data_IF_589055349543
#
_entry.id   IF_589055349543
#
_cell.length_a   1.000
_cell.length_b   1.000
_cell.length_c   1.000
_cell.angle_alpha   90.00
_cell.angle_beta   90.00
_cell.angle_gamma   90.00
#
_symmetry.space_group_name_H-M   'P 1'
#
loop_
_entity.id
_entity.type
_entity.pdbx_description
1 polymer ?
#
# COMPACT_ATOMS: atom_id res chain seq x y z
N UNK A 1 -16.06 23.20 -20.62
CA UNK A 1 -14.79 22.56 -20.93
C UNK A 1 -14.71 21.61 -20.11
N UNK A 2 -14.40 20.27 -21.19
CA UNK A 2 -14.22 18.84 -20.24
C UNK A 2 -12.77 19.00 -19.72
N UNK A 3 -12.67 18.77 -18.73
CA UNK A 3 -11.73 18.95 -17.74
C UNK A 3 -10.51 17.81 -18.55
N UNK A 4 -9.09 18.59 -18.99
CA UNK A 4 -7.96 18.06 -19.64
C UNK A 4 -7.39 16.91 -19.19
N UNK A 5 -8.08 16.20 -17.88
CA UNK A 5 -7.42 15.31 -17.62
C UNK A 5 -8.42 14.01 -16.89
N UNK A 6 -8.49 12.98 -17.74
CA UNK A 6 -9.79 11.69 -17.95
C UNK A 6 -10.18 11.30 -16.60
N UNK A 7 -10.94 11.00 -15.84
CA UNK A 7 -11.00 10.05 -14.71
C UNK A 7 -10.13 8.82 -14.83
N UNK A 8 -9.89 8.16 -15.76
CA UNK A 8 -9.26 6.97 -15.81
C UNK A 8 -7.92 7.58 -15.59
N UNK A 9 -6.94 8.29 -16.01
CA UNK A 9 -5.95 9.06 -15.96
C UNK A 9 -5.84 9.18 -14.36
N UNK A 10 -6.33 9.93 -13.85
CA UNK A 10 -6.57 9.71 -12.35
C UNK A 10 -6.05 8.58 -11.37
N UNK A 11 -7.05 7.42 -11.94
CA UNK A 11 -6.68 6.34 -10.96
C UNK A 11 -5.64 5.42 -11.67
N UNK A 12 -5.02 6.41 -12.78
CA UNK A 12 -3.42 5.30 -13.28
C UNK A 12 -2.57 5.97 -12.45
N UNK A 13 -2.62 7.27 -12.69
CA UNK A 13 -1.82 8.55 -11.91
C UNK A 13 -1.65 8.24 -10.57
N UNK A 14 -3.04 7.72 -9.67
CA UNK A 14 -2.84 7.33 -8.52
C UNK A 14 -2.41 6.04 -7.89
N UNK A 15 -2.69 5.04 -9.06
CA UNK A 15 -2.22 3.23 -8.97
C UNK A 15 -0.23 3.75 -8.62
N UNK A 16 0.25 4.30 -10.01
CA UNK A 16 0.82 4.94 -10.29
C UNK A 16 1.99 5.31 -8.89
N UNK A 17 1.34 6.28 -8.65
CA UNK A 17 1.83 7.23 -7.14
C UNK A 17 1.98 6.22 -6.35
N UNK A 18 0.78 5.12 -6.01
CA UNK A 18 0.69 4.47 -4.71
C UNK A 18 1.47 3.14 -4.34
N UNK A 19 1.87 2.82 -5.54
CA UNK A 19 2.51 1.60 -5.81
C UNK A 19 4.20 2.17 -6.12
N UNK A 20 4.73 3.21 -6.39
CA UNK A 20 5.48 3.86 -6.29
C UNK A 20 6.29 4.59 -4.96
N UNK A 21 5.65 4.78 -4.21
CA UNK A 21 5.55 4.81 -2.98
C UNK A 21 5.94 3.56 -2.10
N UNK A 22 4.81 2.68 -2.48
CA UNK A 22 5.49 1.24 -1.88
C UNK A 22 6.67 0.67 -2.04
N UNK A 23 7.30 1.14 -3.43
CA UNK A 23 7.84 0.39 -4.10
C UNK A 23 9.71 1.46 -3.64
N UNK A 24 9.26 2.44 -2.88
CA UNK A 24 10.22 3.17 -2.52
C UNK A 24 10.49 2.85 -0.66
N UNK A 25 9.55 2.48 -0.44
CA UNK A 25 9.60 2.30 1.28
C UNK A 25 9.26 0.94 1.64
N UNK A 26 9.04 0.20 0.78
CA UNK A 26 8.49 -1.36 1.22
C UNK A 26 9.73 -2.75 1.23
N UNK A 27 11.03 -2.14 0.78
CA UNK A 27 12.30 -2.93 0.18
C UNK A 27 13.11 -2.45 1.20
N UNK A 28 12.88 -1.15 1.37
CA UNK A 28 14.28 -0.25 2.46
C UNK A 28 14.04 0.00 3.31
N UNK A 29 12.44 -0.28 4.53
CA UNK A 29 12.22 0.13 5.92
C UNK A 29 12.78 -0.48 6.74
N UNK A 30 13.12 -2.18 6.20
CA UNK A 30 14.13 -3.13 7.39
C UNK A 30 15.21 -2.51 7.31
N UNK A 31 15.97 -2.07 6.26
CA UNK A 31 17.24 -1.53 5.87
C UNK A 31 17.50 -0.38 6.61
N UNK A 32 16.94 0.39 6.93
CA UNK A 32 16.73 2.04 7.27
C UNK A 32 16.20 1.62 9.04
N UNK A 33 15.40 0.83 9.29
CA UNK A 33 15.13 0.15 10.82
C UNK A 33 16.59 0.02 11.41
N UNK A 34 17.28 -1.02 10.63
CA UNK A 34 19.00 -1.34 11.13
C UNK A 34 19.71 -0.21 11.06
N UNK A 35 19.47 0.67 10.58
CA UNK A 35 20.72 1.54 10.47
C UNK A 35 20.59 2.49 11.79
N UNK A 36 19.20 2.91 12.49
CA UNK A 36 19.06 3.33 14.08
C UNK A 36 19.39 2.66 14.68
N UNK A 37 19.82 1.32 14.42
CA UNK A 37 20.65 0.75 15.68
C UNK A 37 19.08 -0.15 16.31
N UNK A 38 18.52 -0.68 15.51
CA UNK A 38 17.20 -1.48 16.01
C UNK A 38 17.34 -3.08 16.08
N UNK A 39 17.47 -4.07 16.88
CA UNK A 39 17.63 -5.11 17.05
C UNK A 39 17.06 -6.03 15.97
N UNK A 40 17.49 -6.97 15.64
CA UNK A 40 16.43 -7.90 14.24
C UNK A 40 15.06 -8.36 14.99
N UNK A 41 14.80 -8.60 16.12
CA UNK A 41 13.57 -8.93 16.86
C UNK A 41 12.63 -7.68 17.03
N UNK A 42 13.30 -6.32 17.53
CA UNK A 42 12.36 -5.27 17.37
C UNK A 42 11.61 -4.54 15.54
N UNK A 43 12.99 -4.70 14.85
CA UNK A 43 12.53 -4.86 13.12
C UNK A 43 11.38 -5.65 12.70
N UNK A 44 11.74 -7.13 13.48
CA UNK A 44 10.55 -8.20 13.08
C UNK A 44 9.29 -7.93 14.01
N UNK A 45 9.22 -7.49 14.64
CA UNK A 45 7.93 -7.02 15.24
C UNK A 45 7.28 -5.78 14.35
N UNK A 46 8.01 -4.90 14.45
CA UNK A 46 7.36 -3.28 13.60
C UNK A 46 6.92 -3.94 12.31
N UNK A 47 7.84 -4.71 11.36
CA UNK A 47 7.43 -5.57 9.88
C UNK A 47 5.71 -5.95 10.09
N UNK A 48 5.85 -7.22 11.25
CA UNK A 48 4.72 -8.07 10.87
C UNK A 48 3.91 -7.55 11.81
N UNK A 49 3.55 -6.24 12.55
CA UNK A 49 2.31 -5.56 12.95
C UNK A 49 1.58 -5.10 12.00
N UNK A 50 2.08 -4.26 11.06
CA UNK A 50 1.53 -3.40 9.31
C UNK A 50 0.82 -4.55 8.71
N UNK A 51 1.08 -5.70 8.77
CA UNK A 51 0.10 -6.89 7.79
C UNK A 51 -1.28 -7.36 8.40
N UNK A 52 -0.63 -7.17 10.14
CA UNK A 52 -1.69 -7.91 11.23
C UNK A 52 -2.78 -6.62 11.48
N UNK A 53 -2.56 -5.43 11.70
CA UNK A 53 -3.07 -4.78 12.33
C UNK A 53 -4.12 -4.67 11.03
N UNK A 54 -3.74 -4.27 9.71
CA UNK A 54 -3.75 -3.99 8.47
C UNK A 54 -5.54 -5.28 7.68
N UNK A 55 -5.03 -6.23 8.62
CA UNK A 55 -6.06 -7.69 8.25
C UNK A 55 -7.18 -7.21 9.35
N UNK A 56 -6.75 -6.77 10.28
CA UNK A 56 -8.20 -6.73 10.78
C UNK A 56 -8.99 -5.08 11.10
N UNK A 57 -8.33 -4.25 10.32
CA UNK A 57 -8.54 -2.75 10.30
C UNK A 57 -9.33 -2.66 8.96
N UNK A 58 -8.83 -3.43 7.91
CA UNK A 58 -8.87 -2.80 7.04
C UNK A 58 -10.95 -3.49 6.21
N UNK A 59 -11.24 -4.39 6.86
CA UNK A 59 -12.95 -4.46 6.69
C UNK A 59 -13.82 -3.66 7.30
N UNK A 60 -13.24 -3.04 8.52
CA UNK A 60 -13.39 -2.26 9.55
C UNK A 60 -13.75 -0.20 8.68
N UNK A 61 -12.72 -0.53 7.93
CA UNK A 61 -12.22 0.72 7.07
C UNK A 61 -13.81 1.05 6.37
N UNK A 62 -13.49 -0.12 5.16
CA UNK A 62 -14.35 -0.59 4.26
C UNK A 62 -16.08 -0.36 4.70
N UNK A 63 -16.66 -1.02 5.81
CA UNK A 63 -17.96 -0.47 6.62
C UNK A 63 -17.95 0.72 6.70
N UNK A 64 -17.12 1.40 7.48
CA UNK A 64 -17.27 2.98 7.79
C UNK A 64 -17.84 3.17 6.61
N UNK A 65 -16.81 3.64 5.52
CA UNK A 65 -16.97 3.92 4.38
C UNK A 65 -18.01 3.38 3.71
N UNK A 66 -18.82 2.43 3.48
CA UNK A 66 -19.59 2.23 3.24
C UNK A 66 -21.17 2.56 3.98
N UNK A 67 -21.60 2.55 5.20
CA UNK A 67 -21.88 3.26 5.34
C UNK A 67 -22.25 4.93 5.92
N UNK A 68 -21.48 5.23 5.84
CA UNK A 68 -21.22 6.89 6.04
C UNK A 68 -21.01 7.54 4.71
N UNK A 69 -21.05 6.63 3.47
CA UNK A 69 -21.06 7.44 2.15
C UNK A 69 -19.62 8.52 1.98
N UNK A 70 -18.57 8.04 2.71
CA UNK A 70 -17.09 8.57 3.03
C UNK A 70 -15.96 8.25 2.03
N UNK A 71 -15.77 7.15 0.92
CA UNK A 71 -15.54 6.25 0.24
C UNK A 71 -13.97 7.74 0.03
N UNK A 72 -14.01 8.84 -0.81
CA UNK A 72 -13.44 10.11 -0.93
C UNK A 72 -12.65 10.74 0.31
N UNK A 73 -13.48 10.84 1.18
CA UNK A 73 -13.08 11.27 2.26
C UNK A 73 -12.01 11.00 2.96
N UNK A 74 -12.43 9.64 3.38
CA UNK A 74 -11.87 8.47 4.22
C UNK A 74 -9.93 8.32 3.20
N UNK A 75 -10.50 8.12 2.04
CA UNK A 75 -8.99 7.94 1.27
C UNK A 75 -8.00 9.04 1.06
N UNK A 76 -8.59 10.52 0.94
CA UNK A 76 -7.80 11.93 1.57
C UNK A 76 -6.90 11.52 2.32
N UNK A 77 -7.81 11.59 4.11
CA UNK A 77 -8.06 11.64 5.64
C UNK A 77 -6.50 10.36 5.98
N UNK A 78 -6.89 9.15 5.20
CA UNK A 78 -5.69 7.92 4.99
C UNK A 78 -4.23 8.62 4.50
N UNK A 79 -4.37 8.92 3.18
CA UNK A 79 -3.15 9.39 2.83
C UNK A 79 -2.45 10.92 3.67
N UNK A 80 -2.92 11.67 3.71
CA UNK A 80 -2.55 13.14 4.70
C UNK A 80 -2.14 12.40 5.77
N UNK A 81 -2.68 11.55 6.68
CA UNK A 81 -2.53 11.14 8.12
C UNK A 81 -1.17 10.29 7.98
N UNK A 82 -1.33 9.10 6.85
CA UNK A 82 -0.32 8.28 6.51
C UNK A 82 1.26 9.38 6.31
N UNK A 83 1.04 10.74 5.48
CA UNK A 83 2.20 11.49 5.47
C UNK A 83 2.79 11.70 6.80
N UNK A 84 1.89 12.50 7.22
CA UNK A 84 2.07 12.98 9.10
C UNK A 84 2.88 12.25 9.92
N UNK A 85 2.41 10.80 9.72
CA UNK A 85 3.20 9.25 10.32
C UNK A 85 4.69 9.43 10.35
N UNK A 86 4.58 9.23 9.09
CA UNK A 86 6.07 8.84 8.35
C UNK A 86 6.92 10.24 8.70
N UNK A 87 6.59 12.02 8.73
CA UNK A 87 7.31 12.46 9.27
C UNK A 87 7.42 12.21 10.22
N UNK A 88 6.83 12.12 11.44
CA UNK A 88 7.00 11.66 12.98
C UNK A 88 7.98 10.00 13.11
N UNK A 89 8.37 9.42 12.13
CA UNK A 89 8.96 8.33 12.00
C UNK A 89 10.22 8.44 11.99
N UNK A 90 10.66 9.84 11.06
CA UNK A 90 12.17 10.26 10.89
C UNK A 90 12.38 11.11 12.13
N UNK A 91 11.49 11.48 13.09
CA UNK A 91 11.95 12.37 13.92
C UNK A 91 12.38 11.71 15.39
N UNK A 92 12.21 10.69 15.28
CA UNK A 92 12.72 9.40 16.25
C UNK A 92 13.66 8.20 16.12
N UNK A 93 13.96 7.86 17.28
CA UNK A 93 14.57 6.50 17.11
C UNK A 93 14.22 5.78 18.41
N UNK A 94 13.22 6.10 19.15
CA UNK A 94 12.67 5.11 20.32
C UNK A 94 11.92 4.61 19.60
N UNK A 95 12.12 2.90 20.51
CA UNK A 95 11.74 2.29 19.96
C UNK A 95 10.00 1.85 20.31
N UNK A 96 9.90 2.53 21.57
CA UNK A 96 8.44 2.61 21.56
C UNK A 96 7.23 3.69 21.04
N UNK A 97 7.58 4.70 20.57
CA UNK A 97 7.60 5.80 20.04
C UNK A 97 7.42 5.00 18.13
N UNK A 98 8.71 4.46 17.92
CA UNK A 98 7.97 3.68 16.68
C UNK A 98 7.29 2.58 16.28
N UNK A 99 7.41 1.77 17.72
CA UNK A 99 5.72 1.07 17.84
C UNK A 99 4.68 1.83 17.67
N UNK A 100 4.55 2.87 18.90
CA UNK A 100 3.00 3.66 18.42
C UNK A 100 2.72 3.99 17.36
N UNK A 101 3.72 4.58 16.09
CA UNK A 101 3.72 4.82 15.25
C UNK A 101 3.29 4.09 13.78
N UNK A 102 3.90 3.01 14.10
CA UNK A 102 3.91 1.43 13.11
C UNK A 102 2.65 1.46 13.49
N UNK A 103 1.94 1.31 14.55
CA UNK A 103 0.65 0.78 14.72
C UNK A 103 -0.67 1.77 14.34
N UNK A 104 -0.48 3.37 14.53
CA UNK A 104 -1.26 3.78 13.42
C UNK A 104 -1.10 3.88 12.59
N UNK A 105 0.41 4.19 11.25
CA UNK A 105 0.58 3.73 10.57
C UNK A 105 -0.55 2.62 9.01
N UNK A 106 0.26 1.56 10.49
CA UNK A 106 -0.84 0.46 10.17
C UNK A 106 -2.72 0.34 9.66
N UNK A 107 -3.16 1.09 11.10
CA UNK A 107 -4.56 1.57 11.43
C UNK A 107 -4.70 2.33 9.88
N UNK A 108 -4.33 3.78 9.27
CA UNK A 108 -4.43 4.50 8.53
C UNK A 108 -4.29 4.03 7.47
N UNK A 109 -3.40 3.43 7.13
CA UNK A 109 -2.78 2.94 5.74
C UNK A 109 -3.78 1.72 5.29
N UNK A 110 -4.55 1.37 6.06
CA UNK A 110 -5.16 0.40 5.90
C UNK A 110 -6.43 0.28 4.89
N UNK A 111 -6.67 1.19 4.57
CA UNK A 111 -8.59 2.19 4.17
C UNK A 111 -7.78 2.19 2.39
N UNK A 112 -6.26 2.91 2.43
CA UNK A 112 -5.85 3.26 0.74
C UNK A 112 -6.09 2.11 -0.07
N UNK A 113 -5.41 1.39 -0.11
CA UNK A 113 -5.89 0.25 -1.08
C UNK A 113 -7.29 -0.22 -1.28
N UNK A 114 -8.16 -0.77 -0.25
CA UNK A 114 -9.28 -0.84 -0.74
C UNK A 114 -10.50 -0.33 -1.30
N UNK A 115 -10.08 1.47 -1.23
CA UNK A 115 -11.27 2.52 -1.36
C UNK A 115 -10.49 2.82 -2.52
N UNK A 116 -9.71 2.92 -2.80
CA UNK A 116 -8.95 3.47 -4.48
C UNK A 116 -9.76 2.18 -5.31
N UNK A 117 -9.62 1.11 -5.01
CA UNK A 117 -10.22 -0.30 -5.67
C UNK A 117 -11.75 -0.04 -5.99
N UNK A 118 -11.99 0.19 -4.73
CA UNK A 118 -13.48 0.20 -5.04
C UNK A 118 -14.28 1.18 -5.78
N UNK A 119 -13.51 3.02 -5.60
CA UNK A 119 -13.59 3.93 -6.45
C UNK A 119 -13.58 3.41 -8.06
N UNK A 120 -12.40 2.51 -8.36
CA UNK A 120 -11.94 2.30 -9.65
C UNK A 120 -13.10 1.51 -10.35
N UNK A 121 -13.05 0.62 -9.91
CA UNK A 121 -14.51 -0.36 -10.01
C UNK A 121 -15.12 -0.07 -10.33
N UNK A 122 -15.90 0.76 -9.65
CA UNK A 122 -17.49 1.40 -9.57
C UNK A 122 -17.30 2.57 -10.85
N UNK A 123 -16.39 3.48 -10.65
CA UNK A 123 -15.99 4.05 -12.50
C UNK A 123 -16.20 3.53 -13.38
N UNK A 124 -15.32 2.18 -13.64
CA UNK A 124 -15.95 1.52 -14.73
C UNK A 124 -17.22 0.56 -15.04
N UNK A 125 -17.67 0.40 -13.87
CA UNK A 125 -19.39 -0.58 -13.64
C UNK A 125 -20.39 0.71 -14.15
N UNK A 126 -20.02 2.63 -14.14
CA UNK A 126 -21.01 2.80 -14.48
C UNK A 126 -20.64 3.58 -15.97
N UNK A 127 -19.69 3.86 -16.26
CA UNK A 127 -18.87 4.05 -17.87
C UNK A 127 -18.31 2.72 -18.15
N UNK A 128 -19.14 1.82 -19.07
CA UNK A 128 -18.24 0.88 -19.69
C UNK A 128 -17.69 1.22 -20.38
N UNK A 129 -16.44 1.95 -20.13
CA UNK A 129 -15.15 2.05 -21.22
C UNK A 129 -14.02 0.87 -21.94
N UNK A 130 -13.86 1.12 -22.85
CA UNK A 130 -13.25 0.08 -23.25
C UNK A 130 -12.16 -0.08 -22.45
N UNK A 131 -11.39 0.57 -21.72
CA UNK A 131 -10.61 0.33 -20.40
C UNK A 131 -10.79 -0.58 -19.58
N UNK A 132 -10.63 -2.01 -19.60
CA UNK A 132 -10.34 -2.72 -18.20
C UNK A 132 -9.43 -2.27 -16.80
N UNK A 133 -10.23 -2.64 -15.79
CA UNK A 133 -9.84 -2.66 -14.24
C UNK A 133 -7.73 -2.85 -14.43
N UNK A 134 -7.33 -3.76 -15.31
CA UNK A 134 -6.11 -4.37 -15.13
C UNK A 134 -5.25 -3.42 -16.03
N UNK A 135 -5.90 -2.69 -17.01
CA UNK A 135 -5.31 -0.73 -17.58
C UNK A 135 -4.60 -0.25 -16.96
N UNK A 136 -5.88 0.09 -15.42
CA UNK A 136 -5.62 1.03 -14.63
C UNK A 136 -4.50 0.63 -13.32
N UNK A 137 -4.98 -1.01 -13.44
CA UNK A 137 -3.54 -1.05 -12.19
C UNK A 137 -2.21 -1.94 -12.77
N UNK A 138 -1.69 -1.96 -14.53
CA UNK A 138 -0.70 -1.89 -14.74
C UNK A 138 0.15 -0.68 -14.22
N UNK A 139 -0.62 0.72 -14.20
CA UNK A 139 0.75 1.73 -14.22
C UNK A 139 1.42 1.50 -12.49
N UNK A 140 0.51 1.08 -11.58
CA UNK A 140 1.00 0.47 -10.60
C UNK A 140 2.48 -0.17 -10.69
N UNK A 141 2.33 -1.36 -11.33
CA UNK A 141 3.62 -1.83 -11.29
C UNK A 141 4.84 -1.15 -11.69
N UNK A 142 4.04 -0.74 -13.12
CA UNK A 142 5.27 0.35 -13.51
C UNK A 142 5.97 1.47 -12.25
N UNK A 143 5.23 1.88 -12.17
CA UNK A 143 5.52 2.97 -10.50
C UNK A 143 6.08 2.06 -9.53
N UNK A 144 6.21 1.43 -9.27
CA UNK A 144 6.49 0.32 -8.37
C UNK A 144 7.87 -0.16 -8.85
N UNK A 145 8.14 -0.55 -10.09
CA UNK A 145 9.66 -1.30 -11.06
C UNK A 145 10.14 0.09 -10.90
N UNK A 146 9.30 1.10 -11.16
CA UNK A 146 10.48 2.28 -11.67
C UNK A 146 10.91 3.09 -10.03
N UNK A 147 10.30 3.10 -9.19
CA UNK A 147 10.51 3.53 -8.32
C UNK A 147 11.33 2.68 -7.31
N UNK A 148 11.04 1.71 -7.47
CA UNK A 148 12.48 0.75 -6.43
C UNK A 148 13.46 0.46 -7.27
N UNK A 149 13.57 0.64 -8.58
CA UNK A 149 14.54 0.50 -9.18
C UNK A 149 15.76 1.83 -9.22
N UNK A 150 15.02 3.31 -9.24
CA UNK A 150 15.47 4.40 -8.88
C UNK A 150 16.21 4.46 -7.01
N UNK A 151 15.38 3.85 -6.56
CA UNK A 151 16.21 3.73 -5.50
C UNK A 151 17.58 3.25 -4.92
N UNK A 152 17.10 1.84 -5.77
CA UNK A 152 18.27 0.82 -5.65
C UNK A 152 19.77 0.93 -6.47
N UNK A 153 19.51 2.31 -7.88
CA UNK A 153 20.21 2.32 -8.54
C UNK A 153 21.25 3.84 -8.01
N UNK A 154 20.87 5.00 -7.53
CA UNK A 154 21.28 5.94 -6.87
C UNK A 154 21.48 6.39 -5.62
N UNK A 155 21.52 5.39 -4.72
CA UNK A 155 20.80 5.54 -3.24
C UNK A 155 21.37 4.56 -2.28
N UNK A 156 22.04 3.75 -2.42
CA UNK A 156 22.51 2.46 -1.45
C UNK A 156 23.32 3.07 -0.28
N UNK A 157 23.86 3.94 -0.30
CA UNK A 157 24.74 4.11 0.62
C UNK A 157 24.01 5.45 1.64
N UNK A 158 23.88 6.56 0.72
CA UNK A 158 23.81 8.27 1.46
C UNK A 158 21.80 7.68 1.45
N UNK A 159 21.58 7.34 1.20
CA UNK A 159 19.50 7.58 0.96
C UNK A 159 18.76 6.89 1.62
N UNK A 160 19.22 6.04 2.81
CA UNK A 160 18.50 5.44 3.86
C UNK A 160 17.44 6.63 4.45
N UNK A 161 18.33 7.81 4.18
CA UNK A 161 17.39 8.74 5.01
C UNK A 161 16.04 9.51 4.16
N UNK A 162 16.50 9.30 2.46
CA UNK A 162 15.46 9.71 2.12
C UNK A 162 14.83 8.77 1.42
N UNK A 163 14.58 7.90 2.34
CA UNK A 163 13.35 6.72 2.12
C UNK A 163 11.81 7.36 2.32
N UNK A 164 12.02 8.20 3.98
CA UNK A 164 11.06 8.51 4.71
C UNK A 164 10.26 9.35 4.01
N UNK A 165 11.36 11.34 3.49
CA UNK A 165 10.76 11.90 3.33
C UNK A 165 10.13 11.29 1.86
N UNK A 166 10.89 10.69 0.78
CA UNK A 166 10.40 10.55 0.01
C UNK A 166 8.44 9.53 -0.50
N UNK A 167 8.46 8.81 0.62
CA UNK A 167 7.48 7.89 1.27
C UNK A 167 6.46 9.15 1.61
N UNK A 168 6.66 10.27 2.52
CA UNK A 168 5.70 10.76 2.73
C UNK A 168 5.25 11.94 1.72
N UNK A 169 6.03 12.77 0.59
CA UNK A 169 6.00 13.25 -0.11
C UNK A 169 5.08 12.44 -1.24
N UNK A 170 4.90 10.94 -1.24
CA UNK A 170 4.38 10.46 -2.39
C UNK A 170 2.88 9.93 -1.72
N UNK A 171 2.98 9.91 -0.29
CA UNK A 171 1.20 9.73 -0.20
C UNK A 171 1.01 11.58 0.33
N UNK A 172 1.68 12.40 0.37
CA UNK A 172 1.30 13.61 0.11
C UNK A 172 0.45 13.93 -0.82
N UNK A 173 1.24 13.83 -2.40
CA UNK A 173 1.19 13.88 -3.52
C UNK A 173 -0.58 12.63 -3.77
N UNK A 174 -0.44 11.69 -3.33
CA UNK A 174 -1.66 10.80 -3.36
C UNK A 174 -2.99 11.49 -3.10
N UNK A 175 -2.78 12.27 -1.93
CA UNK A 175 -3.96 12.43 -1.25
C UNK A 175 -4.47 13.78 -2.27
N UNK A 176 -3.64 14.58 -3.34
CA UNK A 176 -3.77 15.70 -3.64
C UNK A 176 -4.47 14.98 -5.14
N UNK A 177 -4.41 14.09 -5.14
CA UNK A 177 -4.56 13.16 -6.67
C UNK A 177 -6.24 12.58 -6.26
N UNK A 178 -6.44 11.90 -4.83
CA UNK A 178 -7.26 12.04 -4.26
C UNK A 178 -8.81 12.26 -4.21
N UNK A 179 -8.41 13.64 -4.18
CA UNK A 179 -9.25 14.94 -3.97
C UNK A 179 -9.90 15.31 -5.64
N UNK A 180 -9.21 14.94 -6.45
CA UNK A 180 -9.44 14.83 -8.08
C UNK A 180 -10.42 13.75 -8.17
N UNK A 181 -10.14 12.54 -7.17
CA UNK A 181 -11.17 10.96 -7.53
C UNK A 181 -12.68 11.49 -7.26
N UNK A 182 -13.77 11.03 -8.37
CA UNK A 182 -14.92 11.29 -8.13
C UNK A 182 -15.29 10.41 -6.84
N UNK A 183 -16.08 10.85 -6.29
CA UNK A 183 -17.16 10.15 -5.52
C UNK A 183 -17.77 8.91 -5.88
N UNK A 184 -17.50 7.60 -4.94
CA UNK A 184 -18.71 6.62 -5.05
C UNK A 184 -20.46 6.91 -4.32
N UNK A 185 -20.65 6.32 -5.12
CA UNK A 185 -22.33 6.12 -4.48
C UNK A 185 -22.93 5.03 -4.23
N UNK A 186 -22.31 4.27 -3.81
CA UNK A 186 -22.46 2.98 -3.31
C UNK A 186 -23.68 2.40 -2.72
N UNK A 187 -24.52 1.89 -3.71
CA UNK A 187 -26.06 1.73 -3.33
C UNK A 187 -25.88 0.51 -2.68
N UNK A 188 -25.95 -0.15 -1.33
CA UNK A 188 -26.25 -1.76 -0.93
C UNK A 188 -26.02 -1.49 0.61
N UNK A 189 -27.32 -2.79 1.29
CA UNK A 189 -27.39 -2.57 2.46
C UNK A 189 -26.04 -3.32 2.59
N UNK A 190 -25.05 -3.79 3.25
CA UNK A 190 -24.24 -4.02 4.06
C UNK A 190 -24.75 -5.19 5.35
N UNK A 191 -24.81 -6.67 4.34
CA UNK A 191 -24.88 -7.61 5.45
C UNK A 191 -23.85 -8.28 5.48
N UNK A 192 -23.10 -8.43 6.80
CA UNK A 192 -21.59 -9.15 7.22
C UNK A 192 -22.57 -10.98 7.25
N UNK A 193 -23.65 -10.77 8.07
CA UNK A 193 -23.80 -12.08 8.51
C UNK A 193 -24.34 -12.92 7.41
N UNK A 194 -24.53 -12.58 5.81
CA UNK A 194 -24.50 -13.32 4.90
C UNK A 194 -23.12 -13.23 3.90
N UNK A 195 -22.13 -12.50 4.16
CA UNK A 195 -21.19 -12.81 3.86
C UNK A 195 -20.45 -14.12 4.41
N UNK A 196 -20.44 -14.04 5.99
CA UNK A 196 -19.77 -15.10 6.23
C UNK A 196 -20.68 -16.40 6.21
N UNK A 197 -22.12 -16.25 5.94
CA UNK A 197 -22.97 -17.62 5.83
C UNK A 197 -21.95 -18.14 4.18
N UNK A 198 -22.07 -17.29 3.33
CA UNK A 198 -21.32 -17.91 1.97
C UNK A 198 -20.07 -18.39 2.01
N UNK A 199 -19.32 -17.97 2.45
CA UNK A 199 -18.05 -18.21 3.21
C UNK A 199 -18.45 -20.03 3.17
N UNK A 200 -19.34 -20.43 4.56
CA UNK A 200 -19.61 -21.86 4.71
C UNK A 200 -20.56 -22.64 3.59
N UNK A 201 -20.92 -21.71 3.22
CA UNK A 201 -21.95 -22.30 1.92
C UNK A 201 -21.51 -22.91 0.42
N UNK A 202 -20.31 -21.69 0.07
CA UNK A 202 -19.77 -22.25 -1.18
C UNK A 202 -18.33 -22.82 -0.95
N UNK A 203 -18.44 -23.91 -1.09
CA UNK A 203 -17.04 -24.64 -1.02
C UNK A 203 -16.10 -24.03 -1.95
N UNK A 204 -16.47 -23.69 -3.07
CA UNK A 204 -15.31 -23.23 -4.53
C UNK A 204 -14.78 -22.02 -3.86
N UNK A 205 -15.36 -20.73 -3.39
CA UNK A 205 -15.15 -19.68 -2.27
C UNK A 205 -14.01 -19.97 -1.49
N UNK A 206 -14.64 -20.89 -0.58
CA UNK A 206 -13.32 -21.28 0.73
C UNK A 206 -12.55 -21.40 0.40
N UNK A 207 -12.18 -22.91 -0.71
CA UNK A 207 -11.08 -23.35 -1.24
C UNK A 207 -9.96 -21.92 -2.30
N UNK A 208 -10.60 -21.40 -3.01
CA UNK A 208 -10.20 -20.12 -3.64
C UNK A 208 -9.52 -19.45 -2.56
N UNK A 209 -9.96 -18.91 -1.70
CA UNK A 209 -9.78 -17.72 -0.75
C UNK A 209 -8.24 -18.75 0.47
N UNK A 210 -8.53 -20.19 0.52
CA UNK A 210 -7.43 -20.58 1.30
C UNK A 210 -6.45 -20.67 0.41
N UNK A 211 -6.32 -21.22 -1.19
CA UNK A 211 -4.85 -21.13 -1.99
C UNK A 211 -4.29 -19.63 -2.22
N UNK A 212 -4.98 -18.60 -2.02
CA UNK A 212 -5.18 -16.96 -2.10
C UNK A 212 -4.12 -16.78 -0.46
N UNK A 213 -4.72 -17.58 0.30
CA UNK A 213 -4.05 -17.53 1.84
C UNK A 213 -2.25 -17.94 1.55
N UNK A 214 -2.92 -19.28 0.77
CA UNK A 214 -1.19 -19.49 0.94
C UNK A 214 -0.29 -18.99 0.21
N UNK A 215 -0.52 -18.68 -0.92
CA UNK A 215 0.33 -17.79 -2.04
C UNK A 215 0.56 -16.50 -1.22
N UNK A 216 -0.14 -15.74 -0.39
CA UNK A 216 -0.20 -14.87 0.25
C UNK A 216 0.89 -14.72 1.16
N UNK A 217 0.91 -16.20 1.92
CA UNK A 217 2.07 -16.22 2.91
C UNK A 217 3.84 -16.57 2.47
N UNK A 218 3.50 -16.82 1.56
CA UNK A 218 4.74 -17.39 0.22
C UNK A 218 5.54 -15.66 0.03
N UNK A 219 4.55 -15.08 -0.46
CA UNK A 219 4.70 -13.79 -0.99
C UNK A 219 5.04 -13.26 -0.11
N UNK A 220 4.00 -12.67 1.34
CA UNK A 220 4.78 -12.15 2.17
C UNK A 220 6.28 -12.38 3.02
N UNK A 221 6.77 -14.05 2.52
CA UNK A 221 8.15 -14.08 3.39
C UNK A 221 9.19 -13.48 2.70
N UNK A 222 8.86 -13.96 1.23
CA UNK A 222 9.86 -13.09 -0.04
C UNK A 222 9.89 -11.83 -0.24
N UNK A 223 8.90 -11.07 -0.04
CA UNK A 223 8.71 -9.19 -0.03
C UNK A 223 9.73 -8.91 1.15
N UNK A 224 9.20 -9.59 2.15
CA UNK A 224 9.79 -8.53 3.83
C UNK A 224 11.61 -9.43 3.66
N UNK A 225 11.89 -10.43 3.14
CA UNK A 225 13.17 -10.52 3.66
C UNK A 225 14.16 -10.76 2.37
N UNK A 226 13.97 -10.81 0.78
CA UNK A 226 14.63 -10.58 0.30
C UNK A 226 15.31 -9.44 -0.08
N UNK A 227 15.41 -8.21 0.54
CA UNK A 227 16.69 -7.04 0.48
C UNK A 227 17.28 -7.33 1.35
N UNK A 228 16.86 -7.70 2.75
CA UNK A 228 17.84 -7.82 3.48
C UNK A 228 19.04 -9.88 3.07
N UNK A 229 18.42 -10.65 2.63
CA UNK A 229 19.06 -11.86 2.07
C UNK A 229 20.04 -11.00 1.18
N UNK A 230 19.76 -10.10 0.32
CA UNK A 230 20.75 -9.77 -0.66
C UNK A 230 21.54 -8.90 -0.41
N UNK A 231 21.97 -8.34 0.55
CA UNK A 231 22.18 -7.48 1.30
C UNK A 231 23.58 -7.96 2.04
N UNK A 232 22.79 -9.66 3.12
CA UNK A 232 23.74 -10.47 3.64
C UNK A 232 24.93 -11.09 2.65
N UNK A 233 24.51 -11.48 1.59
CA UNK A 233 24.78 -12.03 0.40
C UNK A 233 26.45 -11.04 -0.17
N UNK A 234 26.13 -9.63 0.49
CA UNK A 234 26.60 -8.48 -0.16
C UNK A 234 26.30 -8.41 -1.52
N UNK A 235 25.28 -8.26 -2.26
CA UNK A 235 25.04 -7.90 -3.06
C UNK A 235 24.83 -6.23 -3.59
N UNK A 236 25.54 -5.99 -4.76
CA UNK A 236 25.30 -4.31 -4.82
C UNK A 236 23.74 -3.84 -4.70
N UNK A 237 23.37 -2.95 -4.21
CA UNK A 237 22.24 -2.29 -4.04
C UNK A 237 21.50 -2.04 -5.75
N UNK A 238 22.02 -2.32 -6.88
CA UNK A 238 21.63 -2.55 -8.36
C UNK A 238 20.78 -3.55 -8.25
N UNK A 239 21.53 -4.76 -7.46
CA UNK A 239 20.92 -6.19 -7.76
C UNK A 239 19.64 -6.08 -7.04
N UNK A 240 19.66 -5.40 -5.95
CA UNK A 240 18.54 -5.53 -5.12
C UNK A 240 17.32 -4.77 -5.47
N UNK A 241 17.65 -3.50 -6.16
CA UNK A 241 16.85 -2.89 -6.88
C UNK A 241 16.02 -3.42 -8.33
N UNK A 242 17.07 -4.24 -8.87
CA UNK A 242 16.43 -4.48 -10.02
C UNK A 242 15.94 -5.93 -9.54
N UNK A 243 16.33 -6.99 -8.86
CA UNK A 243 15.20 -8.08 -8.41
C UNK A 243 14.54 -7.73 -8.14
N UNK A 244 13.59 -6.69 -7.40
CA UNK A 244 12.16 -6.48 -6.44
C UNK A 244 11.41 -5.84 -8.16
N UNK A 245 12.33 -4.68 -8.59
CA UNK A 245 11.51 -4.50 -10.28
C UNK A 245 10.84 -5.42 -10.78
N UNK A 246 12.05 -6.97 -11.15
CA UNK A 246 11.38 -8.11 -11.97
C UNK A 246 10.35 -8.54 -11.31
N UNK A 247 10.03 -8.39 -9.86
CA UNK A 247 8.97 -9.32 -9.22
C UNK A 247 8.07 -8.44 -9.16
N UNK A 248 7.98 -6.82 -10.03
CA UNK A 248 6.50 -6.14 -9.76
C UNK A 248 5.62 -5.99 -10.73
#
# INVERSE_FOLDING_TARGET
>A
MRPTFSIDNRFRLFFALQFAGIGIFFPYIALYLSSIDLSGGQIGLLLALVPLIGFLVQPLWGLVSDVYHLHRFALVFACLSVSVVIVGFAMTQNFWILLSLTILHAVLKAPIGILVTSLALEHLAREPAQTGFGSLRLWGSIGFAVASFGIGAFFVEDAIWWILPLYALSNFALAAVALTIPDAEIHGQVNWKEGFSLLRRDRMLTRFLLGLLLIGVTLGIVNNYLSVYLTDIGAAGLIIGTALAISA
#
